data_IF_930500793109
#
_entry.id   IF_930500793109
#
_cell.length_a   1.000
_cell.length_b   1.000
_cell.length_c   1.000
_cell.angle_alpha   90.00
_cell.angle_beta   90.00
_cell.angle_gamma   90.00
#
_symmetry.space_group_name_H-M   'P 1'
#
loop_
_entity.id
_entity.type
_entity.pdbx_description
1 polymer ?
#
# COMPACT_ATOMS: atom_id res chain seq x y z
N UNK A 1 -7.07 -11.82 16.05
CA UNK A 1 -7.77 -12.10 14.91
C UNK A 1 -8.85 -10.96 14.75
N UNK A 2 -8.93 -10.40 13.12
CA UNK A 2 -9.19 -9.43 13.03
C UNK A 2 -8.87 -9.41 11.37
N UNK A 3 -9.61 -8.04 10.37
CA UNK A 3 -10.33 -8.51 9.25
C UNK A 3 -9.15 -7.40 8.42
N UNK A 4 -8.67 -7.74 7.86
CA UNK A 4 -7.28 -6.96 6.99
C UNK A 4 -7.86 -6.48 5.97
N UNK A 5 -8.16 -5.30 6.50
CA UNK A 5 -8.61 -3.83 5.09
C UNK A 5 -7.95 -3.58 4.42
N UNK A 6 -7.83 -3.51 2.73
CA UNK A 6 -6.79 -3.57 2.00
C UNK A 6 -7.93 -1.99 1.00
N UNK A 7 -7.28 -0.88 0.78
CA UNK A 7 -7.52 -0.35 -0.17
C UNK A 7 -7.22 0.43 -1.60
N UNK A 8 -7.65 0.68 -2.27
CA UNK A 8 -6.73 0.71 -3.60
C UNK A 8 -6.20 2.47 -3.38
N UNK A 9 -5.34 2.73 -3.78
CA UNK A 9 -4.78 4.23 -3.28
C UNK A 9 -5.00 5.75 -4.23
N UNK A 10 -5.82 5.39 -4.84
CA UNK A 10 -6.47 6.48 -6.19
C UNK A 10 -5.95 6.11 -7.16
N UNK A 11 -6.83 7.07 -7.91
CA UNK A 11 -6.62 7.56 -9.54
C UNK A 11 -6.54 8.82 -10.08
N UNK A 12 -6.25 9.83 -9.21
CA UNK A 12 -5.74 11.13 -9.10
C UNK A 12 -4.38 11.62 -10.13
N UNK A 13 -3.57 10.34 -9.64
CA UNK A 13 -2.38 10.51 -10.44
C UNK A 13 -1.76 11.58 -9.64
N UNK A 14 -0.64 12.78 -10.33
CA UNK A 14 -0.08 13.91 -9.20
C UNK A 14 -0.87 15.07 -9.21
N UNK A 15 -1.95 15.17 -9.43
CA UNK A 15 -3.44 15.90 -8.77
C UNK A 15 -4.27 16.01 -7.77
N UNK A 16 -3.58 14.37 -7.00
CA UNK A 16 -4.24 14.01 -5.86
C UNK A 16 -3.55 12.54 -5.50
N UNK A 17 -3.97 12.30 -3.72
CA UNK A 17 -3.02 12.52 -3.15
C UNK A 17 -3.70 11.51 -2.04
N UNK A 18 -3.33 9.73 -2.27
CA UNK A 18 -3.74 9.38 -1.07
C UNK A 18 -3.40 9.35 0.24
N UNK A 19 -2.68 10.04 0.90
CA UNK A 19 -2.81 11.27 2.18
C UNK A 19 -3.71 11.59 2.32
N UNK A 20 -5.12 12.11 1.84
CA UNK A 20 -6.13 12.75 1.62
C UNK A 20 -7.07 11.75 1.59
N UNK A 21 -7.29 10.61 1.68
CA UNK A 21 -8.33 9.26 1.87
C UNK A 21 -7.84 9.15 2.83
N UNK A 22 -9.37 9.40 4.41
CA UNK A 22 -9.12 8.91 5.60
C UNK A 22 -9.06 7.48 5.37
N UNK A 23 -9.29 6.32 4.57
CA UNK A 23 -9.51 5.18 4.68
C UNK A 23 -8.33 4.75 4.24
N UNK A 24 -7.83 5.31 3.14
CA UNK A 24 -5.95 4.80 2.86
C UNK A 24 -5.05 5.14 3.62
N UNK A 25 -5.24 6.46 4.12
CA UNK A 25 -4.33 6.81 5.08
C UNK A 25 -4.27 6.25 6.59
N UNK A 26 -4.99 5.62 6.98
CA UNK A 26 -5.89 5.24 7.82
C UNK A 26 -4.75 3.73 8.33
N UNK A 27 -3.69 3.77 9.95
CA UNK A 27 -2.98 2.89 10.05
C UNK A 27 -3.24 1.46 10.40
N UNK A 28 -4.80 1.08 10.01
CA UNK A 28 -5.27 0.22 10.40
C UNK A 28 -5.20 -0.62 9.08
N UNK A 29 -5.23 0.03 8.06
CA UNK A 29 -5.43 -0.15 6.51
C UNK A 29 -3.83 -0.29 5.44
N UNK A 30 -4.78 -0.93 4.60
CA UNK A 30 -3.54 -1.39 3.32
C UNK A 30 -3.75 -0.74 2.20
N UNK A 31 -2.82 0.79 1.97
CA UNK A 31 -2.77 1.24 0.85
C UNK A 31 -2.32 0.70 -0.47
N UNK A 32 -2.49 0.34 -1.24
CA UNK A 32 -2.39 -0.49 -2.76
C UNK A 32 -2.40 1.04 -4.13
N UNK A 33 -0.76 1.45 -4.13
CA UNK A 33 -1.02 1.61 -5.44
C UNK A 33 -0.80 0.70 -6.59
N UNK A 34 -0.72 1.36 -7.87
CA UNK A 34 -0.17 0.58 -9.12
C UNK A 34 0.64 0.89 -9.72
N UNK A 35 1.38 -0.37 -10.31
CA UNK A 35 2.24 -0.38 -11.56
C UNK A 35 1.78 -1.08 -12.97
N UNK A 36 2.29 -0.62 -13.70
CA UNK A 36 2.09 -0.94 -15.17
C UNK A 36 3.47 -2.47 -15.51
N UNK A 37 3.49 -2.79 -16.70
CA UNK A 37 4.08 -3.95 -16.63
C UNK A 37 5.27 -4.17 -16.92
N UNK A 38 5.73 -2.84 -17.16
CA UNK A 38 7.21 -2.25 -16.90
C UNK A 38 7.83 -1.68 -15.70
N UNK A 39 7.45 -2.22 -14.23
CA UNK A 39 7.62 -1.86 -13.09
C UNK A 39 7.74 -0.16 -12.71
N UNK A 40 7.19 0.58 -13.49
CA UNK A 40 6.85 1.76 -13.57
C UNK A 40 5.63 2.33 -12.72
N UNK A 41 5.43 3.38 -12.03
CA UNK A 41 4.01 3.69 -11.32
C UNK A 41 3.36 3.77 -12.96
N UNK A 42 2.08 3.50 -12.76
CA UNK A 42 1.06 4.05 -13.40
C UNK A 42 0.32 5.35 -13.65
N UNK A 43 0.72 5.98 -14.38
CA UNK A 43 0.23 7.41 -14.40
C UNK A 43 -0.92 8.14 -13.61
N UNK A 44 -2.33 7.13 -13.17
CA UNK A 44 -3.15 7.42 -12.77
C UNK A 44 -2.79 7.43 -11.04
N UNK A 45 -1.66 6.18 -10.59
CA UNK A 45 -1.92 6.27 -9.43
C UNK A 45 -1.56 7.31 -8.51
N UNK A 46 -2.07 7.60 -7.52
CA UNK A 46 -2.07 8.94 -6.51
C UNK A 46 -0.70 8.02 -5.68
N UNK A 47 0.39 9.06 -5.37
CA UNK A 47 1.49 9.15 -4.16
C UNK A 47 1.19 9.68 -3.11
N UNK A 48 1.68 9.20 -2.26
CA UNK A 48 1.94 9.74 -0.86
C UNK A 48 2.42 8.84 -0.14
N UNK A 49 2.42 9.27 1.53
CA UNK A 49 2.96 8.62 2.65
C UNK A 49 2.42 7.40 3.12
N UNK A 50 1.07 7.38 2.79
CA UNK A 50 0.76 6.55 3.52
C UNK A 50 0.38 5.36 2.53
N UNK A 51 0.98 5.11 1.35
CA UNK A 51 0.95 4.09 0.75
C UNK A 51 2.09 2.95 0.92
N UNK A 52 1.42 1.88 1.40
CA UNK A 52 2.11 0.62 2.11
C UNK A 52 3.20 0.30 0.88
N UNK A 53 2.51 -0.27 0.15
CA UNK A 53 3.09 -1.36 -1.25
C UNK A 53 2.66 -1.20 -3.15
N UNK A 54 2.96 -1.39 -3.80
CA UNK A 54 2.23 -1.25 -4.95
C UNK A 54 1.43 -2.79 -5.71
N UNK A 55 0.84 -3.14 -6.83
CA UNK A 55 1.04 -4.00 -7.36
C UNK A 55 0.69 -3.58 -8.85
N UNK A 56 0.82 -5.23 -9.57
CA UNK A 56 0.44 -4.65 -11.01
C UNK A 56 -0.72 -4.52 -11.28
N UNK A 57 -1.08 -3.55 -12.51
CA UNK A 57 -2.46 -2.88 -13.27
C UNK A 57 -2.00 -2.59 -14.29
N UNK A 58 -3.22 -1.99 -15.12
CA UNK A 58 -2.81 -1.01 -16.65
C UNK A 58 -1.78 0.08 -16.15
N UNK A 59 -1.05 0.53 -17.40
CA UNK A 59 -0.58 1.96 -17.03
C UNK A 59 0.76 1.53 -18.09
N UNK A 60 0.88 0.77 -18.83
CA UNK A 60 1.56 0.99 -20.10
C UNK A 60 1.28 -0.11 -21.26
N UNK A 61 1.51 -1.37 -21.77
CA UNK A 61 1.41 -2.16 -22.85
C UNK A 61 0.06 -2.74 -22.29
N UNK A 62 -0.04 -3.59 -20.90
CA UNK A 62 -0.68 -4.26 -20.73
C UNK A 62 -1.64 -3.97 -19.41
N UNK A 63 -2.96 -4.31 -19.62
CA UNK A 63 -4.05 -4.05 -18.82
C UNK A 63 -3.98 -5.36 -18.23
N UNK A 64 -5.25 -5.26 -16.95
CA UNK A 64 -5.14 -6.98 -15.81
C UNK A 64 -6.62 -7.51 -16.60
N UNK A 65 -6.22 -8.69 -17.05
CA UNK A 65 -7.23 -9.81 -18.08
C UNK A 65 -8.01 -10.30 -16.33
N UNK A 66 -9.31 -10.16 -16.70
CA UNK A 66 -10.17 -10.70 -15.48
C UNK A 66 -11.29 -10.85 -15.83
N UNK A 67 -12.49 -11.54 -15.21
CA UNK A 67 -14.02 -11.74 -15.12
C UNK A 67 -14.13 -10.73 -15.70
N UNK A 68 -15.69 -10.59 -16.35
CA UNK A 68 -16.90 -9.17 -16.95
C UNK A 68 -17.90 -9.87 -16.78
N UNK A 69 -19.05 -8.73 -16.99
CA UNK A 69 -20.61 -9.24 -16.92
C UNK A 69 -20.87 -10.17 -17.87
N UNK A 70 -21.95 -10.49 -18.07
CA UNK A 70 -22.40 -11.80 -18.35
C UNK A 70 -21.72 -13.14 -18.65
N UNK A 71 -20.83 -13.68 -17.92
CA UNK A 71 -20.56 -14.91 -18.13
C UNK A 71 -19.10 -14.40 -18.81
N UNK A 72 -18.67 -13.47 -19.48
CA UNK A 72 -17.62 -13.17 -20.17
C UNK A 72 -16.04 -12.81 -19.29
N UNK A 73 -15.13 -12.59 -19.84
CA UNK A 73 -14.00 -11.63 -19.90
C UNK A 73 -13.37 -10.42 -20.30
N UNK A 74 -12.55 -9.65 -19.57
CA UNK A 74 -12.27 -8.77 -20.36
C UNK A 74 -10.74 -8.96 -20.15
N UNK A 75 -9.91 -7.96 -20.94
CA UNK A 75 -8.49 -7.57 -20.80
C UNK A 75 -8.33 -6.15 -20.87
N UNK A 76 -8.71 -5.23 -20.27
CA UNK A 76 -9.01 -4.01 -20.26
C UNK A 76 -8.98 -3.19 -18.83
N UNK A 77 -9.16 -3.95 -17.72
CA UNK A 77 -9.59 -3.47 -16.90
C UNK A 77 -7.67 -3.27 -15.99
N UNK A 78 -8.07 -1.78 -15.27
CA UNK A 78 -7.17 -1.24 -14.56
C UNK A 78 -7.27 -0.67 -13.21
N UNK A 79 -6.46 0.26 -13.13
CA UNK A 79 -6.63 1.16 -12.06
C UNK A 79 -6.02 0.83 -10.83
N UNK A 80 -6.20 1.53 -10.09
CA UNK A 80 -5.30 0.63 -8.36
C UNK A 80 -6.25 -0.13 -7.76
N UNK A 81 -7.74 -0.20 -8.56
CA UNK A 81 -8.90 -0.73 -8.03
C UNK A 81 -8.99 -2.42 -8.58
N UNK A 82 -7.93 -2.45 -9.36
CA UNK A 82 -7.02 -4.32 -10.10
C UNK A 82 -6.07 -4.30 -9.03
N UNK A 83 -5.00 -3.56 -8.66
CA UNK A 83 -3.79 -3.55 -8.33
C UNK A 83 -4.40 -4.06 -6.63
N UNK A 84 -5.30 -3.28 -6.16
CA UNK A 84 -5.76 -3.74 -4.51
C UNK A 84 -6.20 -5.39 -4.61
N UNK A 85 -7.00 -5.72 -5.18
CA UNK A 85 -7.11 -7.09 -4.87
C UNK A 85 -6.44 -7.79 -4.91
N UNK A 86 -5.21 -7.81 -6.11
CA UNK A 86 -4.24 -8.41 -6.18
C UNK A 86 -3.38 -8.74 -4.96
N UNK A 87 -3.30 -7.36 -4.19
CA UNK A 87 -2.68 -7.18 -3.01
C UNK A 87 -3.42 -8.17 -2.12
N UNK A 88 -5.01 -7.48 -1.98
CA UNK A 88 -5.69 -9.06 -0.94
C UNK A 88 -5.64 -10.29 -1.61
N UNK A 89 -5.41 -10.92 -2.42
CA UNK A 89 -4.87 -12.21 -3.17
C UNK A 89 -3.50 -12.54 -2.31
N UNK A 90 -2.50 -11.86 -2.47
CA UNK A 90 -1.37 -12.21 -1.55
C UNK A 90 -1.47 -12.41 -0.30
N UNK A 91 -2.20 -11.11 0.65
CA UNK A 91 -2.40 -11.44 2.06
C UNK A 91 -3.08 -12.62 2.30
N UNK A 92 -4.60 -13.09 1.35
CA UNK A 92 -4.80 -13.99 1.47
C UNK A 92 -4.23 -15.17 1.98
N UNK A 93 -2.72 -15.67 0.84
CA UNK A 93 -2.26 -16.61 1.03
C UNK A 93 -1.26 -16.80 2.18
N UNK A 94 -0.84 -15.45 2.58
CA UNK A 94 0.27 -15.42 3.76
C UNK A 94 -1.05 -15.97 4.97
N UNK A 95 -2.24 -15.83 4.86
CA UNK A 95 -2.99 -15.84 6.14
C UNK A 95 -3.50 -17.78 6.06
N UNK A 96 -3.50 -17.82 4.62
CA UNK A 96 -3.61 -19.36 4.74
C UNK A 96 -2.02 -20.00 5.06
N UNK A 97 -0.89 -19.31 4.60
CA UNK A 97 -0.19 -19.94 5.27
C UNK A 97 0.39 -19.98 6.54
N UNK A 98 0.28 -18.46 7.65
CA UNK A 98 -0.10 -18.40 8.83
C UNK A 98 -1.47 -17.90 9.13
N UNK A 99 -2.19 -18.54 10.00
CA UNK A 99 -3.64 -17.96 10.31
C UNK A 99 -3.49 -17.19 11.52
N UNK A 100 -2.25 -16.94 12.25
CA UNK A 100 -2.11 -16.14 13.42
C UNK A 100 -1.61 -14.96 13.10
N UNK A 101 -1.18 -14.68 12.04
CA UNK A 101 -0.99 -13.18 11.61
C UNK A 101 -1.88 -12.57 12.19
N UNK A 102 -1.41 -11.11 12.86
CA UNK A 102 -2.55 -10.02 13.17
C UNK A 102 -2.07 -8.66 12.02
N UNK A 103 -2.95 -7.85 11.64
CA UNK A 103 -2.65 -6.81 11.04
C UNK A 103 -1.33 -6.27 10.93
N UNK A 104 -0.73 -6.03 12.05
CA UNK A 104 0.62 -5.17 12.11
C UNK A 104 1.61 -6.45 11.59
N UNK A 105 1.41 -7.73 11.69
CA UNK A 105 2.64 -8.53 11.21
C UNK A 105 2.33 -9.10 9.94
N UNK A 106 1.49 -8.59 8.78
CA UNK A 106 0.85 -8.43 7.79
C UNK A 106 1.51 -7.56 6.95
N UNK A 107 1.52 -5.94 7.60
CA UNK A 107 2.10 -5.10 6.97
C UNK A 107 3.65 -4.94 7.33
N UNK A 108 4.05 -5.72 8.44
CA UNK A 108 5.79 -6.36 8.56
C UNK A 108 6.01 -6.99 7.44
N UNK A 109 5.41 -8.05 7.27
CA UNK A 109 5.48 -8.74 5.95
C UNK A 109 5.53 -8.34 4.67
N UNK A 110 4.55 -7.21 4.31
CA UNK A 110 4.84 -6.46 3.08
C UNK A 110 5.46 -5.85 2.85
N UNK A 111 6.26 -5.12 4.03
CA UNK A 111 7.07 -4.04 4.15
C UNK A 111 8.85 -4.78 3.72
N UNK A 112 8.86 -5.92 4.55
CA UNK A 112 10.43 -7.12 4.38
C UNK A 112 10.54 -8.02 3.20
N UNK A 113 8.65 -7.96 2.56
CA UNK A 113 9.27 -8.80 1.37
C UNK A 113 8.97 -7.97 0.10
N UNK A 114 8.60 -7.03 0.32
CA UNK A 114 8.65 -6.08 -0.84
C UNK A 114 9.82 -6.21 -1.67
N UNK A 115 9.40 -5.86 -3.47
CA UNK A 115 10.19 -5.86 -4.27
C UNK A 115 10.36 -4.14 -4.63
N UNK A 116 11.78 -3.76 -4.45
CA UNK A 116 12.16 -2.59 -4.99
C UNK A 116 11.76 -2.72 -6.72
N UNK A 117 10.53 -2.22 -7.09
CA UNK A 117 10.73 -1.70 -8.36
C UNK A 117 11.26 -0.52 -9.02
N UNK A 118 11.15 -0.12 -10.08
CA UNK A 118 11.60 1.27 -11.20
C UNK A 118 13.22 1.66 -9.76
N UNK A 119 14.36 0.83 -9.99
CA UNK A 119 15.35 1.31 -9.10
C UNK A 119 15.77 2.68 -9.22
N UNK A 120 15.74 3.45 -10.56
CA UNK A 120 16.32 4.41 -10.96
C UNK A 120 15.38 5.85 -10.64
N UNK A 121 14.01 5.11 -10.10
CA UNK A 121 13.50 6.82 -9.41
C UNK A 121 14.12 7.14 -8.73
N UNK A 122 14.73 8.85 -8.41
CA UNK A 122 15.22 9.56 -7.58
C UNK A 122 14.44 9.68 -6.26
N UNK A 123 12.90 9.01 -6.17
CA UNK A 123 12.31 9.66 -5.05
C UNK A 123 12.55 8.32 -3.99
N UNK A 124 13.16 7.72 -4.32
CA UNK A 124 13.88 6.21 -3.17
C UNK A 124 14.54 6.78 -2.06
N UNK A 125 14.47 6.65 -0.79
CA UNK A 125 15.18 7.06 0.19
C UNK A 125 14.95 5.74 1.33
N UNK A 126 16.49 5.70 2.27
CA UNK A 126 16.45 4.57 3.22
C UNK A 126 16.06 4.37 4.28
N UNK A 127 15.29 4.43 4.66
CA UNK A 127 15.02 4.98 6.47
C UNK A 127 15.72 4.91 7.53
N UNK A 128 15.62 5.13 8.57
CA UNK A 128 16.94 4.65 9.69
C UNK A 128 16.78 3.39 9.83
N UNK A 129 15.91 2.66 9.80
CA UNK A 129 15.46 1.31 10.01
C UNK A 129 16.03 0.42 8.69
N UNK A 130 16.36 1.00 7.48
CA UNK A 130 17.52 0.01 6.67
C UNK A 130 16.28 -0.59 5.34
N UNK A 131 14.90 0.32 5.77
CA UNK A 131 14.04 -0.06 4.80
C UNK A 131 14.08 0.68 3.50
N UNK A 132 14.46 0.48 2.12
CA UNK A 132 13.92 1.46 1.06
C UNK A 132 11.61 2.07 0.85
N UNK A 133 11.72 3.17 0.92
CA UNK A 133 10.81 4.05 0.18
C UNK A 133 10.79 4.58 -0.38
N UNK A 134 10.03 5.05 -0.93
CA UNK A 134 9.52 5.92 -2.33
C UNK A 134 7.80 6.30 -2.12
N UNK A 135 7.70 7.81 -1.85
CA UNK A 135 6.41 8.05 -2.32
C UNK A 135 5.61 7.45 -3.33
N UNK A 136 6.14 7.24 -4.90
CA UNK A 136 5.06 6.54 -5.35
C UNK A 136 5.21 5.15 -5.20
N UNK A 137 5.50 4.38 -4.80
CA UNK A 137 5.77 2.85 -4.71
C UNK A 137 5.67 2.61 -3.12
N UNK A 138 5.48 3.38 -2.27
CA UNK A 138 5.77 2.94 -0.76
C UNK A 138 6.52 2.00 -0.73
N UNK A 139 7.04 0.93 -0.04
CA UNK A 139 8.07 -0.26 0.38
C UNK A 139 8.47 -0.75 -1.11
N UNK A 140 7.53 -0.85 -2.21
CA UNK A 140 7.72 -1.32 -3.09
C UNK A 140 6.79 -2.38 -3.55
N UNK A 141 6.95 -2.92 -4.69
CA UNK A 141 5.72 -4.38 -5.19
C UNK A 141 5.84 -5.20 -4.24
N UNK A 142 4.32 -5.87 -4.18
CA UNK A 142 4.54 -7.11 -3.79
C UNK A 142 4.82 -8.22 -4.48
N UNK A 143 5.71 -8.92 -3.69
CA UNK A 143 6.12 -10.38 -4.14
C UNK A 143 5.37 -11.27 -3.24
N UNK A 144 4.22 -11.62 -4.00
CA UNK A 144 3.61 -12.28 -3.17
C UNK A 144 4.20 -13.90 -2.61
N UNK A 145 5.17 -14.29 -3.39
CA UNK A 145 5.92 -15.79 -3.32
C UNK A 145 7.09 -15.42 -1.85
N UNK A 146 7.99 -13.98 -2.23
CA UNK A 146 8.38 -13.94 -0.78
C UNK A 146 7.25 -13.67 0.85
N UNK A 147 6.69 -13.34 0.42
CA UNK A 147 5.68 -12.72 1.24
C UNK A 147 5.25 -14.21 1.80
N UNK A 148 4.39 -14.64 1.12
CA UNK A 148 3.98 -16.02 1.88
C UNK A 148 5.17 -17.13 2.30
N UNK A 149 6.53 -16.98 1.94
CA UNK A 149 7.38 -18.05 2.49
C UNK A 149 7.99 -17.46 3.67
N UNK A 150 7.84 -15.63 4.09
CA UNK A 150 7.69 -15.08 5.72
C UNK A 150 7.35 -15.24 6.38
N UNK A 151 5.92 -14.85 5.66
CA UNK A 151 4.15 -15.47 6.80
C UNK A 151 4.67 -17.15 6.93
N UNK A 152 5.28 -17.53 6.42
CA UNK A 152 5.13 -19.25 6.97
C UNK A 152 5.53 -19.03 8.41
N UNK A 153 7.12 -18.35 8.26
CA UNK A 153 8.08 -18.68 9.54
C UNK A 153 8.04 -17.43 10.26
N UNK A 154 7.13 -17.04 9.83
CA UNK A 154 7.49 -15.23 11.14
C UNK A 154 6.72 -15.61 12.35
N UNK A 155 7.10 -14.81 13.60
CA UNK A 155 7.14 -15.02 14.96
C UNK A 155 6.70 -13.49 14.61
N UNK A 156 5.02 -13.43 15.29
CA UNK A 156 4.23 -12.07 15.40
C UNK A 156 4.75 -11.59 16.43
N UNK A 157 4.67 -10.15 16.08
CA UNK A 157 4.94 -8.74 16.33
C UNK A 157 4.43 -8.61 18.24
N UNK A 158 5.23 -8.55 19.18
CA UNK A 158 4.64 -8.15 20.71
C UNK A 158 3.05 -7.42 20.64
N UNK A 159 2.74 -7.48 21.56
CA UNK A 159 1.07 -6.63 21.04
C UNK A 159 1.21 -4.94 21.28
N UNK A 160 0.25 -4.43 20.48
CA UNK A 160 0.53 -2.80 20.74
C UNK A 160 0.61 -2.41 22.15
N UNK A 161 1.02 -1.31 22.45
CA UNK A 161 1.08 -0.71 23.47
C UNK A 161 0.96 0.54 23.43
N UNK A 162 -0.21 0.97 23.72
CA UNK A 162 -0.64 2.25 23.01
C UNK A 162 -1.11 3.32 25.43
N UNK A 163 -0.34 4.41 25.00
CA UNK A 163 -0.29 5.34 25.58
C UNK A 163 -0.94 6.56 25.20
N UNK A 164 -2.15 6.68 26.34
CA UNK A 164 -2.71 8.26 25.40
C UNK A 164 -2.34 9.48 26.76
N UNK A 165 -2.48 10.23 26.14
CA UNK A 165 -2.23 11.79 27.07
C UNK A 165 -3.15 12.40 27.57
N UNK A 166 -4.69 11.77 27.05
CA UNK A 166 -5.80 12.29 26.93
C UNK A 166 -5.82 13.46 25.95
N UNK A 167 -7.38 14.44 26.30
CA UNK A 167 -7.95 15.25 24.89
C UNK A 167 -7.28 16.58 25.55
N UNK A 168 -6.28 17.03 24.56
CA UNK A 168 -5.71 18.59 24.80
C UNK A 168 -6.30 19.16 23.76
N UNK A 169 -6.97 20.13 24.29
CA UNK A 169 -8.08 21.62 23.55
C UNK A 169 -6.95 22.20 22.62
N UNK A 170 -6.79 21.76 21.17
CA UNK A 170 -5.92 22.99 20.56
C UNK A 170 -6.63 23.75 19.93
N UNK A 171 -7.05 25.32 20.59
CA UNK A 171 -7.41 26.56 19.59
C UNK A 171 -6.50 26.93 18.87
N UNK A 172 -6.17 26.57 17.79
CA UNK A 172 -4.99 26.95 16.41
C UNK A 172 -5.97 26.68 15.32
N UNK A 173 -5.85 27.65 14.72
CA UNK A 173 -5.94 27.97 13.20
C UNK A 173 -5.05 26.98 12.65
N UNK A 174 -5.97 25.77 11.46
CA UNK A 174 -5.18 25.31 10.85
C UNK A 174 -5.15 26.29 9.47
N UNK A 175 -3.74 26.43 9.14
CA UNK A 175 -3.28 27.24 8.06
C UNK A 175 -3.71 26.45 6.72
N UNK A 176 -4.60 27.93 6.26
CA UNK A 176 -5.03 26.85 4.77
C UNK A 176 -4.03 27.01 3.72
N UNK A 177 -2.82 26.36 4.08
CA UNK A 177 -1.71 26.43 2.96
C UNK A 177 -1.12 24.86 2.92
N UNK A 178 -1.01 24.25 1.85
CA UNK A 178 -0.75 23.00 1.80
C UNK A 178 0.52 23.19 0.84
N UNK A 179 2.07 23.68 0.81
CA UNK A 179 3.07 24.33 0.94
C UNK A 179 3.92 24.39 2.29
N UNK A 180 3.39 24.87 3.14
CA UNK A 180 4.06 24.87 4.57
C UNK A 180 3.40 24.01 5.79
N UNK A 181 2.69 22.98 5.71
CA UNK A 181 2.49 22.36 6.71
C UNK A 181 2.54 22.64 7.97
N UNK A 182 1.77 22.67 8.98
CA UNK A 182 2.37 22.24 10.62
C UNK A 182 3.67 21.99 11.29
N UNK A 183 4.52 22.32 11.33
CA UNK A 183 5.23 21.76 12.34
C UNK A 183 4.71 21.65 13.61
N UNK A 184 4.57 20.31 14.50
CA UNK A 184 4.13 20.50 15.26
C UNK A 184 4.86 19.86 16.26
#
# INVERSE_FOLDING_TARGET
LGEIFVFAAGNGGISDRVDYDPYASSRYTIAVGAIGDNDTRAPYSEQGSSMLVVAQSSGNNRDIYTTSVGSSYTNSFGGTSSACPLGAGAIALMLEANPNLTWRDVQAILIESARKCDPSNSNWTTSAGGYDLNINYGYGAIDASNAVSFAATWSNLPSEKISSSGSIAVNQQIPDNDLTGLNY
#
